data_IF_111271726173
#
_entry.id   IF_111271726173
#
_cell.length_a   1.000
_cell.length_b   1.000
_cell.length_c   1.000
_cell.angle_alpha   90.00
_cell.angle_beta   90.00
_cell.angle_gamma   90.00
#
_symmetry.space_group_name_H-M   'P 1'
#
loop_
_entity.id
_entity.type
_entity.pdbx_description
1 polymer ?
#
# COMPACT_ATOMS: atom_id res chain seq x y z
N UNK A 1 -24.42 3.47 -10.43
CA UNK A 1 -23.30 3.32 -9.13
C UNK A 1 -22.83 1.55 -8.78
N UNK A 2 -21.96 1.42 -8.55
CA UNK A 2 -21.46 0.48 -7.81
C UNK A 2 -21.85 0.37 -7.09
N UNK A 3 -22.00 -0.77 -6.24
CA UNK A 3 -22.41 -1.41 -4.89
C UNK A 3 -21.12 -1.36 -3.99
N UNK A 4 -21.40 -1.30 -2.93
CA UNK A 4 -20.41 -1.07 -1.49
C UNK A 4 -19.67 -2.38 -1.81
N UNK A 5 -20.04 -3.65 -1.54
CA UNK A 5 -19.63 -5.23 -2.13
C UNK A 5 -19.00 -4.75 -3.02
N UNK A 6 -18.93 -4.57 -4.40
CA UNK A 6 -18.15 -4.20 -5.41
C UNK A 6 -17.00 -3.45 -5.60
N UNK A 7 -17.23 -2.12 -4.89
CA UNK A 7 -16.61 -1.30 -4.42
C UNK A 7 -15.14 -2.16 -3.43
N UNK A 8 -15.50 -2.57 -2.42
CA UNK A 8 -14.45 -3.26 -1.87
C UNK A 8 -13.84 -4.90 -2.33
N UNK A 9 -14.60 -5.53 -3.08
CA UNK A 9 -13.71 -6.24 -3.95
C UNK A 9 -12.77 -5.73 -4.62
N UNK A 10 -12.82 -4.66 -5.07
CA UNK A 10 -12.00 -3.66 -5.89
C UNK A 10 -10.74 -3.52 -5.24
N UNK A 11 -10.85 -3.08 -3.98
CA UNK A 11 -9.69 -2.61 -3.05
C UNK A 11 -9.09 -3.59 -2.35
N UNK A 12 -10.17 -4.97 -1.94
CA UNK A 12 -9.23 -5.69 -1.07
C UNK A 12 -8.10 -6.64 -1.45
N UNK A 13 -7.69 -6.80 -2.96
CA UNK A 13 -6.30 -7.42 -3.41
C UNK A 13 -5.63 -6.01 -3.37
N UNK A 14 -5.78 -5.22 -3.41
CA UNK A 14 -4.91 -3.83 -3.38
C UNK A 14 -4.42 -3.53 -1.90
N UNK A 15 -5.27 -3.43 -0.79
CA UNK A 15 -5.02 -3.29 0.52
C UNK A 15 -4.35 -4.47 1.13
N UNK A 16 -4.65 -5.34 0.49
CA UNK A 16 -3.43 -6.85 0.64
C UNK A 16 -2.48 -6.58 0.33
N UNK A 17 -1.97 -6.22 -1.01
CA UNK A 17 -0.60 -5.89 -1.22
C UNK A 17 -0.29 -5.14 -1.13
N UNK A 18 -0.90 -3.63 -0.16
CA UNK A 18 -0.40 -2.91 0.47
C UNK A 18 -0.19 -3.22 1.61
N UNK A 19 -0.51 -3.96 2.12
CA UNK A 19 -0.02 -3.89 3.49
C UNK A 19 1.04 -5.10 3.83
N UNK A 20 1.27 -5.90 2.61
CA UNK A 20 2.06 -6.99 2.60
C UNK A 20 3.88 -6.02 2.27
N UNK A 21 3.71 -5.46 1.69
CA UNK A 21 4.94 -4.07 1.01
C UNK A 21 5.12 -3.35 1.94
N UNK A 22 4.02 -2.84 2.94
CA UNK A 22 4.55 -2.12 4.10
C UNK A 22 5.32 -3.55 5.20
N UNK A 23 4.94 -4.70 5.24
CA UNK A 23 5.67 -5.23 6.22
C UNK A 23 7.03 -5.76 5.77
N UNK A 24 6.83 -6.45 4.68
CA UNK A 24 8.33 -6.51 3.49
C UNK A 24 9.37 -5.22 4.01
N UNK A 25 8.89 -4.23 3.50
CA UNK A 25 9.38 -2.92 4.21
C UNK A 25 10.34 -2.83 5.31
N UNK A 26 9.16 -2.73 6.52
CA UNK A 26 9.73 -2.74 7.60
C UNK A 26 10.67 -3.59 8.03
N UNK A 27 10.67 -5.02 7.75
CA UNK A 27 11.26 -6.35 8.39
C UNK A 27 12.15 -6.01 6.87
N UNK A 28 12.58 -5.51 6.22
CA UNK A 28 13.94 -5.29 5.33
C UNK A 28 14.49 -4.35 6.02
N UNK A 29 14.36 -3.28 6.24
CA UNK A 29 14.96 -1.68 7.27
C UNK A 29 15.67 -2.67 8.15
N UNK A 30 14.33 -3.17 8.95
CA UNK A 30 14.69 -4.03 10.46
C UNK A 30 16.67 -4.65 10.45
N UNK A 31 16.20 -5.95 9.04
CA UNK A 31 17.31 -7.05 8.83
C UNK A 31 18.37 -6.08 8.34
N UNK A 32 18.19 -4.95 7.83
CA UNK A 32 19.30 -4.19 7.41
C UNK A 32 20.25 -2.93 8.26
N UNK A 33 19.67 -2.46 8.74
CA UNK A 33 19.68 -1.48 9.76
C UNK A 33 19.18 -1.10 11.01
N UNK A 34 19.15 -2.57 11.81
CA UNK A 34 18.37 -2.70 12.86
C UNK A 34 17.19 -2.27 13.57
N UNK A 35 17.35 -1.90 14.65
CA UNK A 35 15.66 -1.86 15.31
C UNK A 35 15.30 -0.70 14.45
N UNK A 36 14.21 -0.27 14.41
CA UNK A 36 13.24 0.79 13.53
C UNK A 36 12.30 1.39 14.51
N UNK A 37 12.95 2.61 15.25
CA UNK A 37 11.86 3.57 16.30
C UNK A 37 10.23 3.59 15.06
N UNK A 38 9.57 3.89 16.05
CA UNK A 38 7.99 4.31 15.71
C UNK A 38 7.79 5.65 14.68
N UNK A 39 8.63 6.67 14.85
CA UNK A 39 8.86 7.63 14.19
C UNK A 39 8.81 7.42 12.62
N UNK A 40 10.68 6.36 12.28
CA UNK A 40 10.76 6.05 11.39
C UNK A 40 9.74 4.97 10.72
N UNK A 41 9.23 4.64 11.81
CA UNK A 41 8.80 3.48 11.07
C UNK A 41 7.03 3.92 10.12
N UNK A 42 6.59 5.26 10.92
CA UNK A 42 5.56 5.86 10.49
C UNK A 42 5.27 6.66 8.73
N UNK A 43 7.18 6.76 8.76
CA UNK A 43 7.56 7.71 7.55
C UNK A 43 7.63 6.31 6.71
N UNK A 44 8.40 5.10 7.12
CA UNK A 44 7.95 3.97 6.00
C UNK A 44 6.33 3.70 5.49
N UNK A 45 5.70 3.56 6.33
CA UNK A 45 4.12 3.43 6.27
C UNK A 45 3.62 4.43 5.18
N UNK A 46 3.66 5.90 5.73
CA UNK A 46 3.49 7.06 4.53
C UNK A 46 3.74 6.83 2.95
N UNK A 47 5.51 6.97 3.24
CA UNK A 47 5.76 6.57 1.99
C UNK A 47 5.25 5.70 0.84
N UNK A 48 4.88 4.60 1.93
CA UNK A 48 4.62 3.44 0.63
C UNK A 48 3.03 3.48 0.39
N UNK A 49 2.06 4.01 1.49
CA UNK A 49 0.85 4.45 1.15
C UNK A 49 0.77 5.49 0.07
N UNK A 50 1.63 6.59 -0.02
CA UNK A 50 1.35 7.64 -0.83
C UNK A 50 1.99 6.99 -2.41
N UNK A 51 3.17 6.50 -2.00
CA UNK A 51 3.82 5.35 -3.43
C UNK A 51 3.17 4.83 -4.14
N UNK A 52 2.24 3.37 -3.31
CA UNK A 52 1.68 2.65 -4.00
C UNK A 52 0.88 2.94 -5.31
N UNK A 53 -0.39 4.07 -5.00
CA UNK A 53 -1.57 4.14 -5.82
C UNK A 53 -0.81 5.04 -7.20
N UNK A 54 0.47 5.54 -6.79
CA UNK A 54 0.90 6.18 -7.66
C UNK A 54 1.91 4.96 -8.47
N UNK A 55 2.11 4.04 -8.09
CA UNK A 55 2.70 2.71 -8.80
C UNK A 55 2.07 2.13 -10.15
N UNK A 56 0.81 1.33 -8.88
CA UNK A 56 -0.59 1.02 -9.47
C UNK A 56 -1.02 1.65 -10.59
N UNK A 57 -1.08 3.25 -10.70
CA UNK A 57 -1.43 3.68 -11.62
C UNK A 57 -0.50 3.51 -13.09
N UNK A 58 0.56 3.77 -12.31
CA UNK A 58 1.89 3.47 -13.36
C UNK A 58 1.95 2.33 -14.57
N UNK A 59 1.54 1.64 -13.46
CA UNK A 59 1.21 0.36 -14.10
C UNK A 59 0.35 0.08 -15.28
N UNK A 60 -0.74 0.69 -14.78
CA UNK A 60 -1.92 0.69 -15.46
C UNK A 60 -3.18 -0.64 -14.57
N UNK A 61 -2.55 -0.96 -14.13
CA UNK A 61 -3.42 -1.93 -13.17
C UNK A 61 -4.53 -1.33 -11.88
N UNK A 62 -4.71 -0.38 -11.80
CA UNK A 62 -5.69 0.47 -10.97
C UNK A 62 -7.15 0.44 -11.31
N UNK A 63 -7.50 0.09 -10.22
CA UNK A 63 -9.27 -0.17 -9.97
C UNK A 63 -10.11 0.53 -10.44
N UNK A 64 -11.44 0.43 -11.01
CA UNK A 64 -12.19 1.27 -11.80
C UNK A 64 -12.44 2.05 -10.71
N UNK A 65 -12.71 2.15 -9.48
CA UNK A 65 -12.96 3.10 -8.58
C UNK A 65 -12.25 4.27 -8.21
N UNK A 66 -11.14 4.19 -8.27
CA UNK A 66 -10.19 4.97 -7.92
C UNK A 66 -10.08 6.12 -9.66
N UNK A 67 -10.64 5.78 -10.67
CA UNK A 67 -11.13 6.70 -11.45
C UNK A 67 -11.87 7.67 -11.28
N UNK A 68 -12.56 8.04 -10.43
CA UNK A 68 -14.24 8.42 -10.17
C UNK A 68 -13.63 10.05 -9.16
#
# INVERSE_FOLDING_TARGET
MTSTAEKVRQLAPHWAVMFIVMFVALAGVERLAGEVGLAASLVIVFVIAVAYPVAVRALGVAPPVWRR
#
